data_IF_951568959348
#
_entry.id   IF_951568959348
#
_cell.length_a   1.000
_cell.length_b   1.000
_cell.length_c   1.000
_cell.angle_alpha   90.00
_cell.angle_beta   90.00
_cell.angle_gamma   90.00
#
_symmetry.space_group_name_H-M   'P 1'
#
loop_
_entity.id
_entity.type
_entity.pdbx_description
1 polymer ?
#
# COMPACT_ATOMS: atom_id res chain seq x y z
N UNK A 1 -40.40 8.70 -32.53
CA UNK A 1 -38.81 9.07 -32.23
C UNK A 1 -38.64 9.07 -30.81
N UNK A 2 -38.00 8.07 -30.00
CA UNK A 2 -37.86 8.24 -28.65
C UNK A 2 -36.51 7.41 -28.63
N UNK A 3 -35.43 7.71 -29.04
CA UNK A 3 -34.16 6.73 -27.75
C UNK A 3 -32.91 6.87 -28.14
N UNK A 4 -31.98 6.80 -27.70
CA UNK A 4 -30.27 7.35 -27.96
C UNK A 4 -30.43 8.59 -26.99
N UNK A 5 -29.88 8.69 -25.94
CA UNK A 5 -28.67 9.42 -25.38
C UNK A 5 -28.84 8.79 -24.00
N UNK A 6 -27.98 7.80 -23.88
CA UNK A 6 -27.91 7.47 -22.48
C UNK A 6 -26.77 6.49 -22.16
N UNK A 7 -25.54 6.26 -23.36
CA UNK A 7 -24.63 5.72 -23.20
C UNK A 7 -22.87 6.50 -22.84
N UNK A 8 -23.18 7.94 -23.11
CA UNK A 8 -22.02 8.61 -22.49
C UNK A 8 -21.48 8.76 -20.91
N UNK A 9 -22.77 8.70 -19.98
CA UNK A 9 -22.25 9.09 -18.53
C UNK A 9 -21.37 8.10 -17.78
N UNK A 10 -21.23 6.71 -18.99
CA UNK A 10 -20.15 5.62 -17.44
C UNK A 10 -18.98 5.79 -17.59
N UNK A 11 -18.75 6.22 -19.11
CA UNK A 11 -16.59 6.42 -18.97
C UNK A 11 -16.03 7.56 -18.22
N UNK A 12 -16.90 8.62 -18.08
CA UNK A 12 -16.14 9.41 -17.41
C UNK A 12 -15.92 9.18 -15.40
N UNK A 13 -16.56 8.54 -15.03
CA UNK A 13 -16.82 8.16 -13.36
C UNK A 13 -14.99 7.32 -13.40
N UNK A 14 -15.05 6.30 -14.10
CA UNK A 14 -13.74 5.88 -13.81
C UNK A 14 -12.18 6.86 -13.64
N UNK A 15 -12.47 7.65 -14.65
CA UNK A 15 -10.91 8.37 -14.96
C UNK A 15 -11.26 9.86 -13.43
N UNK A 16 -12.19 9.43 -12.86
CA UNK A 16 -12.04 10.47 -11.35
C UNK A 16 -11.43 10.10 -10.52
N UNK A 17 -12.14 8.52 -10.39
CA UNK A 17 -11.77 8.42 -9.16
C UNK A 17 -9.51 7.33 -8.97
N UNK A 18 -9.63 6.95 -9.94
CA UNK A 18 -8.04 6.87 -9.66
C UNK A 18 -6.99 8.32 -9.90
N UNK A 19 -7.59 9.59 -10.56
CA UNK A 19 -6.87 10.77 -10.03
C UNK A 19 -7.03 10.98 -8.62
N UNK A 20 -8.38 11.12 -7.69
CA UNK A 20 -7.88 10.90 -6.20
C UNK A 20 -7.41 10.46 -5.81
N UNK A 21 -7.57 9.03 -6.04
CA UNK A 21 -6.37 8.19 -5.24
C UNK A 21 -5.24 8.28 -5.25
N UNK A 22 -5.07 8.73 -6.79
CA UNK A 22 -3.24 9.30 -7.18
C UNK A 22 -2.85 10.79 -6.56
N UNK A 23 -4.05 11.52 -6.03
CA UNK A 23 -3.88 12.20 -5.72
C UNK A 23 -3.55 12.31 -3.79
N UNK A 24 -4.66 11.68 -3.20
CA UNK A 24 -4.44 11.00 -2.12
C UNK A 24 -3.05 10.52 -1.18
N UNK A 25 -2.79 9.48 -2.30
CA UNK A 25 -1.37 8.86 -2.41
C UNK A 25 -0.12 9.62 -2.26
N UNK A 26 -0.48 10.43 -3.09
CA UNK A 26 0.78 11.85 -3.12
C UNK A 26 1.13 12.28 -1.57
N UNK A 27 -0.01 12.30 -1.50
CA UNK A 27 -0.05 13.61 -0.43
C UNK A 27 0.36 12.73 0.91
N UNK A 28 -0.45 10.97 1.58
CA UNK A 28 -0.22 10.09 2.27
C UNK A 28 1.69 10.06 2.07
N UNK A 29 2.43 9.71 0.65
CA UNK A 29 3.92 9.48 0.86
C UNK A 29 4.48 10.48 0.81
N UNK A 30 4.14 11.72 1.24
CA UNK A 30 4.82 12.74 1.18
C UNK A 30 5.21 12.73 3.36
N UNK A 31 3.89 12.67 4.01
CA UNK A 31 3.51 12.49 4.94
C UNK A 31 4.52 11.54 5.42
N UNK A 32 4.67 10.34 4.82
CA UNK A 32 5.01 9.07 5.56
C UNK A 32 6.93 9.29 5.07
N UNK A 33 7.46 10.17 3.98
CA UNK A 33 8.65 9.98 3.90
C UNK A 33 9.50 11.23 4.69
N UNK A 34 8.24 12.18 4.90
CA UNK A 34 8.93 13.85 6.32
C UNK A 34 8.61 12.48 7.07
N UNK A 35 7.93 11.60 7.82
CA UNK A 35 7.80 10.74 8.91
C UNK A 35 9.74 10.05 8.98
N UNK A 36 9.59 9.45 8.10
CA UNK A 36 10.65 8.18 7.51
C UNK A 36 12.17 8.97 7.88
N UNK A 37 12.18 10.28 7.34
CA UNK A 37 13.35 11.07 7.82
C UNK A 37 14.10 10.99 8.96
N UNK A 38 13.00 11.29 9.81
CA UNK A 38 13.03 11.34 11.27
C UNK A 38 14.42 10.04 11.49
N UNK A 39 15.82 10.34 12.36
CA UNK A 39 16.73 9.36 12.16
C UNK A 39 16.01 8.54 13.41
N UNK A 40 14.96 9.02 14.49
CA UNK A 40 13.92 8.20 15.43
C UNK A 40 13.37 7.17 15.04
N UNK A 41 12.95 7.25 13.70
CA UNK A 41 11.85 6.50 13.19
C UNK A 41 12.76 5.62 11.64
N UNK A 42 13.62 5.80 11.57
CA UNK A 42 14.47 5.45 10.32
C UNK A 42 14.49 3.93 10.81
N UNK A 43 14.54 2.87 10.37
CA UNK A 43 14.07 1.62 10.14
C UNK A 43 15.04 0.78 10.36
N UNK A 44 16.36 1.27 10.16
CA UNK A 44 17.76 0.78 10.23
C UNK A 44 18.54 1.37 11.79
N UNK A 45 17.84 2.59 12.35
CA UNK A 45 18.26 3.04 13.38
C UNK A 45 17.12 3.47 14.22
N UNK A 46 16.11 3.07 14.28
CA UNK A 46 14.46 3.21 14.94
C UNK A 46 14.69 2.87 16.26
N UNK A 47 14.57 4.28 17.23
CA UNK A 47 14.67 3.26 18.48
C UNK A 47 13.07 3.47 19.16
N UNK A 48 12.17 3.67 18.19
CA UNK A 48 10.46 4.57 18.07
C UNK A 48 10.19 1.87 17.75
N UNK A 49 9.68 1.88 18.60
CA UNK A 49 9.22 0.36 18.23
C UNK A 49 7.89 0.11 17.44
N UNK A 50 7.35 -0.38 16.60
CA UNK A 50 5.91 -0.56 16.02
C UNK A 50 5.10 -0.93 16.88
N UNK A 51 4.31 -0.42 16.77
CA UNK A 51 2.36 -0.84 17.60
C UNK A 51 2.53 -2.04 17.06
N UNK A 52 1.19 -2.34 18.22
CA UNK A 52 0.57 -4.06 17.47
C UNK A 52 -0.08 -4.05 16.05
N UNK A 53 0.26 -5.21 15.51
CA UNK A 53 -0.07 -4.96 14.16
C UNK A 53 -1.69 -4.72 14.10
N UNK A 54 -2.36 -4.91 14.93
CA UNK A 54 -3.93 -4.83 15.18
C UNK A 54 -4.59 -3.73 14.93
N UNK A 55 -3.38 -2.39 14.82
CA UNK A 55 -3.48 -0.99 15.27
C UNK A 55 -3.08 -0.34 13.72
N UNK A 56 -2.87 -1.33 13.20
CA UNK A 56 -2.75 -0.78 11.56
C UNK A 56 -3.59 -1.56 10.43
N UNK A 57 -4.27 -0.36 9.72
CA UNK A 57 -5.40 -0.81 8.64
C UNK A 57 -4.28 -0.39 7.41
N UNK A 58 -4.70 -0.99 6.00
CA UNK A 58 -4.01 -1.20 4.95
C UNK A 58 -5.08 0.49 4.36
N UNK A 59 -3.97 1.26 3.84
CA UNK A 59 -4.33 2.90 3.67
C UNK A 59 -4.27 2.80 1.38
N UNK A 60 -3.17 2.18 1.39
CA UNK A 60 -3.05 2.30 -0.47
C UNK A 60 -2.12 0.85 -0.74
N UNK A 61 -2.62 0.28 -1.86
CA UNK A 61 -1.70 -0.57 -2.44
C UNK A 61 -1.43 -0.05 -4.03
N UNK A 62 -0.27 -0.24 -4.39
CA UNK A 62 0.48 0.30 -5.49
C UNK A 62 0.98 -0.90 -6.18
N UNK A 63 0.70 -1.03 -7.16
CA UNK A 63 1.41 -2.25 -8.38
C UNK A 63 2.22 -1.50 -9.47
N UNK A 64 2.49 -2.30 -10.04
CA UNK A 64 3.83 -1.82 -10.99
C UNK A 64 5.17 -0.76 -10.78
N UNK A 65 5.43 -0.03 -11.89
CA UNK A 65 6.42 0.53 -11.82
C UNK A 65 6.54 1.79 -12.76
N UNK A 66 6.78 3.08 -12.61
CA UNK A 66 6.72 3.74 -12.89
C UNK A 66 5.68 4.58 -13.75
N UNK A 67 5.42 4.51 -15.29
CA UNK A 67 4.14 4.50 -16.08
C UNK A 67 3.32 3.50 -15.60
N UNK A 68 3.43 2.59 -15.22
CA UNK A 68 2.67 1.09 -15.32
C UNK A 68 1.94 1.38 -13.83
N UNK A 69 2.31 2.31 -13.07
CA UNK A 69 1.74 2.66 -11.85
C UNK A 69 0.38 2.68 -11.25
N UNK A 70 -0.07 1.51 -10.88
CA UNK A 70 -1.71 1.69 -10.42
C UNK A 70 -1.64 1.89 -8.89
N UNK A 71 -2.38 2.86 -8.60
CA UNK A 71 -2.91 3.30 -7.02
C UNK A 71 -4.22 2.95 -6.59
N UNK A 72 -4.22 2.32 -5.95
CA UNK A 72 -5.81 1.77 -5.19
C UNK A 72 -5.59 2.09 -4.14
N UNK A 73 -6.79 2.11 -3.14
CA UNK A 73 -7.83 2.31 -1.99
C UNK A 73 -8.23 0.91 -1.66
N UNK A 74 -7.88 -0.20 -1.22
CA UNK A 74 -8.50 -1.60 -1.27
C UNK A 74 -9.11 -1.54 0.16
N UNK A 75 -10.11 -2.27 -0.02
CA UNK A 75 -10.98 -2.56 1.53
C UNK A 75 -10.49 -2.67 2.36
N UNK A 76 -10.74 -1.98 4.03
CA UNK A 76 -10.06 -2.17 5.36
C UNK A 76 -8.92 -3.17 5.82
N UNK A 77 -7.97 -3.52 5.61
CA UNK A 77 -7.57 -4.71 5.96
C UNK A 77 -6.62 -4.94 7.51
N UNK A 78 -6.39 -5.37 7.62
CA UNK A 78 -5.58 -5.51 9.00
C UNK A 78 -4.61 -5.63 8.92
N UNK A 79 -3.19 -5.16 8.78
CA UNK A 79 -2.07 -5.88 8.77
C UNK A 79 -1.62 -7.19 9.47
N UNK A 80 -2.40 -7.82 10.54
CA UNK A 80 -1.79 -8.90 11.05
C UNK A 80 -2.26 -10.13 10.36
N UNK A 81 -3.59 -9.68 9.47
CA UNK A 81 -3.90 -10.76 8.14
C UNK A 81 -2.76 -10.80 7.11
N UNK A 82 -1.92 -9.98 6.72
CA UNK A 82 -0.89 -10.02 5.74
C UNK A 82 0.20 -10.14 6.24
N UNK A 83 0.78 -9.91 7.66
CA UNK A 83 1.90 -10.85 8.16
C UNK A 83 1.45 -12.06 8.14
N UNK A 84 0.17 -12.68 8.91
CA UNK A 84 0.18 -14.14 8.94
C UNK A 84 0.20 -15.21 7.42
N UNK A 85 0.40 -14.32 6.36
CA UNK A 85 0.05 -14.72 4.80
C UNK A 85 1.61 -14.55 4.40
N UNK A 86 2.50 -12.95 4.59
CA UNK A 86 3.38 -12.81 3.71
C UNK A 86 4.78 -12.96 4.65
N UNK A 87 4.99 -12.57 5.67
CA UNK A 87 5.72 -12.68 7.33
C UNK A 87 6.25 -14.95 7.04
N UNK A 88 7.57 -14.56 6.60
CA UNK A 88 8.05 -16.20 6.26
C UNK A 88 8.17 -16.74 8.16
N UNK A 89 8.51 -15.64 8.92
CA UNK A 89 8.58 -16.20 10.06
C UNK A 89 6.97 -16.68 10.84
N UNK A 90 5.72 -16.41 10.43
CA UNK A 90 4.74 -17.01 10.52
C UNK A 90 4.06 -17.87 9.42
N UNK A 91 4.58 -17.87 8.63
CA UNK A 91 4.14 -18.55 7.33
C UNK A 91 5.04 -18.97 6.72
N UNK A 92 5.59 -20.27 7.02
CA UNK A 92 7.07 -20.97 6.29
C UNK A 92 6.57 -21.44 5.19
N UNK A 93 5.52 -21.54 3.89
CA UNK A 93 4.91 -21.28 3.15
C UNK A 93 4.27 -20.22 2.22
N UNK A 94 5.14 -19.34 2.14
CA UNK A 94 4.87 -18.00 1.63
C UNK A 94 4.63 -18.96 -0.23
N UNK A 95 3.34 -17.99 -0.94
CA UNK A 95 3.36 -18.05 -2.28
C UNK A 95 5.10 -18.42 -2.93
N UNK A 96 5.63 -19.30 -3.56
CA UNK A 96 7.30 -19.26 -3.98
C UNK A 96 7.63 -18.25 -4.63
N UNK A 97 6.38 -17.58 -6.26
CA UNK A 97 6.71 -16.57 -6.66
C UNK A 97 7.33 -14.99 -6.50
N UNK A 98 6.91 -15.05 -4.88
CA UNK A 98 6.55 -13.71 -4.49
C UNK A 98 7.57 -13.23 -3.45
N UNK A 99 8.89 -12.73 -3.71
CA UNK A 99 9.92 -12.16 -2.26
C UNK A 99 8.71 -11.13 -1.73
N UNK A 100 8.78 -10.79 0.14
CA UNK A 100 8.13 -10.10 0.54
C UNK A 100 8.98 -9.46 1.61
N UNK A 101 9.48 -8.20 1.93
CA UNK A 101 10.29 -7.08 2.45
C UNK A 101 9.20 -6.36 3.21
N UNK A 102 9.10 -6.57 4.48
CA UNK A 102 8.30 -5.90 5.88
C UNK A 102 9.17 -5.06 6.70
N UNK A 103 8.71 -4.39 6.32
CA UNK A 103 9.56 -2.82 7.12
C UNK A 103 8.33 -2.12 7.78
N UNK A 104 8.97 -2.05 9.14
CA UNK A 104 8.10 -1.02 10.18
C UNK A 104 8.71 0.75 9.81
N UNK A 105 8.33 1.53 9.93
CA UNK A 105 8.72 2.91 9.81
C UNK A 105 7.92 3.57 11.44
N UNK A 106 9.32 3.29 12.30
CA UNK A 106 8.26 4.02 13.70
C UNK A 106 7.18 3.19 14.07
N UNK A 107 6.52 3.94 14.85
CA UNK A 107 5.01 3.22 15.57
C UNK A 107 4.11 3.83 14.34
N UNK A 108 3.99 4.74 13.54
CA UNK A 108 2.67 5.28 12.24
C UNK A 108 2.23 4.20 11.05
N UNK A 109 4.03 4.18 10.47
CA UNK A 109 3.54 3.61 9.33
C UNK A 109 4.28 1.63 9.56
N UNK A 110 3.42 1.06 8.26
CA UNK A 110 4.13 -0.09 7.97
C UNK A 110 3.98 -0.33 6.54
N UNK A 111 5.14 -1.09 5.70
CA UNK A 111 5.11 -1.37 4.49
C UNK A 111 5.57 -2.55 4.43
N UNK A 112 4.58 -2.94 3.28
CA UNK A 112 5.02 -4.69 2.79
C UNK A 112 5.34 -4.17 1.20
N UNK A 113 6.67 -5.14 0.59
CA UNK A 113 7.14 -4.97 -0.66
C UNK A 113 7.07 -6.41 -1.41
N UNK A 114 5.94 -6.19 -1.86
CA UNK A 114 6.07 -7.61 -2.68
C UNK A 114 6.44 -7.62 -4.06
N UNK A 115 7.61 -8.33 -4.65
CA UNK A 115 8.12 -8.51 -6.08
C UNK A 115 8.36 -9.74 -6.23
N UNK A 116 8.06 -10.05 -7.55
CA UNK A 116 8.68 -11.22 -8.53
C UNK A 116 9.41 -11.14 -8.96
N UNK A 117 10.60 -11.99 -9.02
CA UNK A 117 11.77 -12.07 -10.11
C UNK A 117 11.78 -11.18 -11.79
N UNK A 118 10.46 -11.11 -12.28
CA UNK A 118 10.08 -10.53 -13.55
C UNK A 118 10.08 -9.00 -13.68
N UNK A 119 10.61 -8.08 -14.52
CA UNK A 119 10.34 -6.55 -14.42
C UNK A 119 9.09 -5.95 -14.52
N UNK A 120 8.77 -5.26 -13.44
CA UNK A 120 7.41 -4.91 -13.74
C UNK A 120 6.53 -4.91 -12.87
N UNK A 121 6.42 -6.83 -11.96
CA UNK A 121 5.60 -7.19 -10.91
C UNK A 121 6.44 -6.87 -9.89
N UNK A 122 6.13 -5.53 -9.34
CA UNK A 122 5.92 -5.24 -7.60
C UNK A 122 4.71 -4.88 -7.33
N UNK A 123 4.50 -4.83 -5.92
CA UNK A 123 3.44 -4.25 -5.05
C UNK A 123 4.03 -3.91 -4.09
N UNK A 124 3.32 -2.80 -3.20
CA UNK A 124 3.52 -1.89 -2.20
C UNK A 124 2.11 -1.98 -1.64
N UNK A 125 2.25 -2.75 -0.25
CA UNK A 125 1.30 -2.32 0.86
C UNK A 125 1.29 -1.23 1.89
N UNK A 126 0.76 -0.17 1.90
CA UNK A 126 1.01 0.81 3.14
C UNK A 126 0.10 0.89 3.79
N UNK A 127 0.35 0.68 5.49
CA UNK A 127 -0.62 0.75 6.32
C UNK A 127 -0.20 1.55 6.98
N UNK A 128 -1.44 2.53 7.85
CA UNK A 128 -0.93 3.49 8.96
C UNK A 128 -1.88 3.00 9.96
N UNK A 129 -0.98 3.58 11.29
CA UNK A 129 -1.62 3.45 12.33
C UNK A 129 -2.84 3.93 12.65
N UNK A 130 -4.14 3.69 13.02
CA UNK A 130 -5.23 4.12 13.85
C UNK A 130 -4.75 5.01 14.69
N UNK A 131 -5.28 6.04 14.44
CA UNK A 131 -5.16 7.47 15.35
C UNK A 131 -6.12 6.83 16.32
#
# INVERSE_FOLDING_TARGET
MKTILIALLFASAFCSAQNDAKSQYQAFKQELETYRANPEVSSENSTIKPAPCGQYNLKFMVAGEGATEMVTVPPARKLCFDLNRFDKTKNPNPTPEWVYEIKPVGNLYYIIHASKGTAGAQEFYYYERKK
#
